data_IF_938874028445
#
_entry.id   IF_938874028445
#
_cell.length_a   1.000
_cell.length_b   1.000
_cell.length_c   1.000
_cell.angle_alpha   90.00
_cell.angle_beta   90.00
_cell.angle_gamma   90.00
#
_symmetry.space_group_name_H-M   'P 1'
#
loop_
_entity.id
_entity.type
_entity.pdbx_description
1 polymer ?
#
# COMPACT_ATOMS: atom_id res chain seq x y z
N UNK A 1 -4.17 17.22 13.47
CA UNK A 1 -4.86 15.88 13.69
C UNK A 1 -4.91 14.41 13.84
N UNK A 2 -5.18 13.61 14.44
CA UNK A 2 -4.97 11.84 14.76
C UNK A 2 -5.07 11.80 13.11
N UNK A 3 -4.68 10.82 13.18
CA UNK A 3 -4.08 9.96 11.48
C UNK A 3 -5.53 9.71 11.28
N UNK A 4 -6.51 9.02 12.17
CA UNK A 4 -7.98 8.29 12.14
C UNK A 4 -8.67 9.53 11.31
N UNK A 5 -9.00 10.35 11.99
CA UNK A 5 -9.94 11.68 11.08
C UNK A 5 -9.44 11.98 10.03
N UNK A 6 -8.61 11.73 9.17
CA UNK A 6 -8.11 11.79 7.40
C UNK A 6 -8.40 10.73 7.07
N UNK A 7 -8.31 9.00 8.03
CA UNK A 7 -8.67 8.05 7.31
C UNK A 7 -10.16 7.99 7.48
N UNK A 8 -10.68 8.24 8.30
CA UNK A 8 -12.16 9.04 8.31
C UNK A 8 -13.12 9.40 7.03
N UNK A 9 -12.30 10.46 7.17
CA UNK A 9 -12.64 11.40 5.49
C UNK A 9 -12.20 10.99 4.29
N UNK A 10 -11.45 9.90 4.05
CA UNK A 10 -10.99 9.25 2.86
C UNK A 10 -11.84 7.65 2.89
N UNK A 11 -12.88 7.24 2.64
CA UNK A 11 -13.34 5.95 2.86
C UNK A 11 -12.72 4.79 1.63
N UNK A 12 -12.74 5.60 0.92
CA UNK A 12 -11.56 4.62 -0.51
C UNK A 12 -10.39 4.35 -0.09
N UNK A 13 -9.41 5.33 0.44
CA UNK A 13 -8.33 4.95 0.93
C UNK A 13 -8.32 3.92 2.06
N UNK A 14 -8.91 4.21 3.00
CA UNK A 14 -8.87 3.55 4.02
C UNK A 14 -9.43 1.98 3.58
N UNK A 15 -10.22 1.89 3.03
CA UNK A 15 -10.82 0.24 2.20
C UNK A 15 -9.66 -0.27 1.56
N UNK A 16 -9.16 0.72 0.94
CA UNK A 16 -7.62 0.09 0.13
C UNK A 16 -6.41 -0.37 1.13
N UNK A 17 -6.23 0.46 2.02
CA UNK A 17 -4.87 0.14 2.83
C UNK A 17 -5.43 -1.29 3.39
N UNK A 18 -6.74 -1.62 4.20
CA UNK A 18 -7.07 -2.55 4.95
C UNK A 18 -7.13 -3.76 4.14
N UNK A 19 -7.33 -3.29 2.94
CA UNK A 19 -7.64 -4.52 1.75
C UNK A 19 -6.17 -5.31 1.54
N UNK A 20 -5.27 -4.30 1.41
CA UNK A 20 -3.74 -4.83 1.13
C UNK A 20 -3.05 -5.27 3.12
N UNK A 21 -3.84 -4.72 3.66
CA UNK A 21 -2.73 -5.17 4.91
C UNK A 21 -3.76 -6.58 5.16
N UNK A 22 -4.96 -6.81 4.91
CA UNK A 22 -5.17 -8.09 5.11
C UNK A 22 -4.77 -9.38 4.41
N UNK A 23 -4.54 -8.99 3.05
CA UNK A 23 -4.03 -9.70 1.94
C UNK A 23 -2.32 -10.25 2.00
N UNK A 24 -1.97 -9.02 2.36
CA UNK A 24 -0.25 -9.05 2.88
C UNK A 24 -0.01 -10.29 4.08
N UNK A 25 -1.06 -10.09 4.96
CA UNK A 25 -0.44 -11.01 6.77
C UNK A 25 -1.22 -12.32 5.77
N UNK A 26 -2.29 -12.80 5.21
CA UNK A 26 -2.53 -13.85 4.44
C UNK A 26 -1.90 -14.58 3.73
N UNK A 27 -1.05 -13.87 2.86
CA UNK A 27 -0.15 -14.51 1.60
C UNK A 27 0.80 -14.38 2.77
N UNK A 28 1.81 -13.61 3.39
CA UNK A 28 3.35 -14.01 4.34
C UNK A 28 2.57 -15.29 5.40
N UNK A 29 1.59 -15.30 5.98
CA UNK A 29 1.62 -16.45 6.83
C UNK A 29 1.25 -17.84 6.15
N UNK A 30 0.81 -17.80 4.50
CA UNK A 30 0.88 -19.16 4.04
C UNK A 30 1.96 -19.24 3.70
N UNK A 31 2.88 -17.82 2.85
CA UNK A 31 4.40 -18.35 2.58
C UNK A 31 5.77 -18.67 4.19
N UNK A 32 5.11 -18.39 4.99
CA UNK A 32 5.68 -18.94 6.61
C UNK A 32 5.15 -20.47 5.95
N UNK A 33 4.24 -20.61 6.25
CA UNK A 33 4.08 -22.52 6.06
C UNK A 33 4.42 -22.91 5.04
N UNK A 34 4.50 -22.65 4.04
CA UNK A 34 5.50 -23.53 2.65
C UNK A 34 7.13 -23.35 3.25
N UNK A 35 7.32 -22.23 3.97
CA UNK A 35 8.75 -22.51 4.45
C UNK A 35 9.00 -23.51 4.92
N UNK A 36 8.01 -23.84 6.30
CA UNK A 36 8.22 -24.57 7.42
C UNK A 36 7.99 -26.10 6.49
N UNK A 37 7.20 -26.27 5.66
CA UNK A 37 6.75 -27.09 4.96
C UNK A 37 7.82 -27.75 3.95
N UNK A 38 8.90 -26.89 3.35
CA UNK A 38 9.64 -27.25 2.40
C UNK A 38 10.74 -28.20 3.74
N UNK A 39 10.94 -26.83 4.76
CA UNK A 39 12.32 -27.47 5.55
C UNK A 39 11.89 -28.91 5.75
N UNK A 40 10.98 -29.49 6.22
CA UNK A 40 10.37 -30.51 6.85
C UNK A 40 10.21 -31.49 5.73
N UNK A 41 9.84 -31.40 3.80
CA UNK A 41 9.81 -32.00 2.64
C UNK A 41 11.69 -32.39 2.57
N UNK A 42 12.42 -31.15 2.74
CA UNK A 42 13.70 -31.29 2.03
C UNK A 42 14.82 -32.11 2.73
N UNK A 43 14.58 -31.43 4.60
CA UNK A 43 15.50 -31.80 5.72
C UNK A 43 15.46 -33.40 5.70
N UNK A 44 13.97 -33.52 6.06
CA UNK A 44 13.49 -34.24 6.84
C UNK A 44 12.67 -35.77 5.98
N UNK A 45 12.58 -35.52 4.76
CA UNK A 45 11.40 -36.58 3.71
C UNK A 45 9.99 -36.43 4.26
N UNK A 46 9.44 -35.38 5.23
CA UNK A 46 7.94 -35.60 5.68
C UNK A 46 7.54 -34.76 4.76
N UNK A 47 5.80 -35.05 4.96
CA UNK A 47 4.67 -34.54 4.03
C UNK A 47 3.99 -33.81 4.82
N UNK A 48 3.33 -32.80 5.51
CA UNK A 48 1.87 -32.81 5.92
C UNK A 48 0.57 -33.30 5.15
N UNK A 49 -0.09 -34.21 5.91
CA UNK A 49 -1.13 -35.03 5.23
C UNK A 49 -2.66 -34.75 6.10
N UNK A 50 -3.71 -33.89 5.71
CA UNK A 50 -4.63 -33.64 6.46
C UNK A 50 -6.09 -34.64 6.20
N UNK A 51 -6.85 -34.85 7.27
CA UNK A 51 -7.89 -36.34 7.78
C UNK A 51 -7.24 -37.21 6.49
N UNK A 52 -5.90 -37.71 7.15
CA UNK A 52 -5.32 -38.79 6.79
C UNK A 52 -5.70 -40.34 7.91
N UNK A 53 -5.14 -41.56 8.10
CA UNK A 53 -5.59 -42.57 8.88
C UNK A 53 -5.11 -42.39 10.42
N UNK A 54 -4.09 -41.54 9.95
CA UNK A 54 -3.05 -41.12 11.11
C UNK A 54 -3.38 -39.91 12.42
N UNK A 55 -4.99 -39.33 11.65
CA UNK A 55 -5.81 -37.87 12.42
C UNK A 55 -5.89 -36.54 11.35
N UNK A 56 -6.24 -36.16 12.01
CA UNK A 56 -6.96 -34.75 11.82
C UNK A 56 -5.79 -34.02 11.00
N UNK A 57 -4.27 -33.67 11.44
CA UNK A 57 -2.74 -33.29 10.72
C UNK A 57 -2.13 -34.54 11.00
N UNK A 58 -0.87 -34.91 10.45
CA UNK A 58 -0.22 -35.71 10.62
C UNK A 58 1.10 -35.94 9.40
N UNK A 59 2.13 -36.07 10.03
CA UNK A 59 3.65 -36.05 8.90
C UNK A 59 3.59 -37.78 8.93
N UNK A 60 3.25 -37.42 7.69
CA UNK A 60 3.98 -38.82 7.00
C UNK A 60 5.13 -39.18 6.02
N UNK A 61 5.47 -39.95 5.48
CA UNK A 61 6.75 -39.89 5.03
C UNK A 61 6.62 -39.23 2.95
N UNK A 62 7.29 -39.13 2.43
CA UNK A 62 7.15 -38.41 1.18
C UNK A 62 7.09 -39.62 -0.03
N UNK A 63 6.04 -39.51 -0.61
CA UNK A 63 4.89 -40.40 -1.23
C UNK A 63 4.18 -41.58 -0.50
N UNK A 64 3.90 -41.35 0.53
CA UNK A 64 3.09 -42.25 1.42
C UNK A 64 1.70 -41.43 1.67
N UNK A 65 1.53 -40.29 0.95
CA UNK A 65 0.48 -39.22 1.24
C UNK A 65 -1.24 -40.25 0.56
N UNK A 66 -2.27 -40.62 1.85
CA UNK A 66 -3.42 -41.40 1.01
C UNK A 66 -4.45 -40.42 1.22
N UNK A 67 -4.20 -39.40 2.04
CA UNK A 67 -5.81 -38.24 1.69
C UNK A 67 -4.93 -37.20 1.15
N UNK A 68 -5.60 -35.50 1.67
CA UNK A 68 -5.22 -34.53 1.15
C UNK A 68 -3.97 -34.04 1.98
N UNK A 69 -3.35 -33.95 1.27
CA UNK A 69 -1.55 -33.01 1.00
C UNK A 69 -1.79 -31.98 1.72
N UNK A 70 -1.39 -31.67 2.22
CA UNK A 70 -1.79 -30.14 2.93
C UNK A 70 -1.08 -29.51 2.40
N UNK A 71 0.39 -29.62 2.20
CA UNK A 71 1.57 -28.85 1.30
C UNK A 71 1.17 -28.56 0.29
N UNK A 72 0.97 -29.61 -0.79
CA UNK A 72 0.48 -29.32 -1.87
C UNK A 72 -0.97 -27.97 -2.42
N UNK A 73 -1.76 -27.81 -1.17
CA UNK A 73 -3.07 -27.06 -1.36
C UNK A 73 -2.61 -25.86 -0.89
N UNK A 74 -1.84 -25.72 0.55
CA UNK A 74 -1.13 -24.56 1.34
C UNK A 74 -0.35 -24.27 -0.52
N UNK A 75 0.42 -24.48 -0.88
CA UNK A 75 1.10 -24.11 -2.26
C UNK A 75 -0.07 -23.03 -2.91
N UNK A 76 -0.88 -24.24 -3.53
CA UNK A 76 -1.93 -23.53 -4.34
C UNK A 76 -2.82 -22.22 -3.69
N UNK A 77 -3.39 -22.36 -2.23
CA UNK A 77 -4.16 -21.02 -1.96
C UNK A 77 -3.18 -20.29 -2.24
N UNK A 78 -1.90 -19.98 -1.64
CA UNK A 78 -0.79 -19.33 -1.32
C UNK A 78 -0.74 -17.91 -2.97
N UNK A 79 -0.52 -19.75 -3.81
CA UNK A 79 -0.30 -18.59 -5.16
C UNK A 79 -1.40 -17.89 -5.50
N UNK A 80 -2.91 -18.50 -5.33
CA UNK A 80 -4.26 -17.46 -5.64
C UNK A 80 -4.06 -16.49 -4.95
N UNK A 81 -3.72 -16.18 -3.51
CA UNK A 81 -3.54 -15.17 -2.02
C UNK A 81 -3.02 -14.22 -2.90
N UNK A 82 -1.53 -14.67 -3.06
CA UNK A 82 -0.16 -13.79 -3.84
C UNK A 82 -0.99 -13.00 -5.13
N UNK A 83 -1.68 -13.45 -5.71
CA UNK A 83 -2.72 -12.47 -6.60
C UNK A 83 -3.24 -11.59 -6.66
N UNK A 84 -4.39 -11.90 -5.45
CA UNK A 84 -5.05 -10.91 -5.00
C UNK A 84 -4.39 -9.98 -4.12
N UNK A 85 -3.29 -9.92 -3.60
CA UNK A 85 -2.52 -9.22 -3.06
C UNK A 85 -1.43 -8.24 -4.15
N UNK A 86 -1.18 -8.92 -4.83
CA UNK A 86 -0.28 -7.96 -6.32
C UNK A 86 -1.46 -7.20 -6.74
N UNK A 87 -2.68 -7.61 -6.64
CA UNK A 87 -3.72 -6.22 -6.92
C UNK A 87 -4.17 -5.40 -5.83
N UNK A 88 -3.91 -5.98 -4.70
CA UNK A 88 -4.24 -5.24 -3.45
C UNK A 88 -3.16 -3.62 -3.91
N UNK A 89 -1.86 -4.53 -4.17
CA UNK A 89 -0.25 -3.35 -3.99
C UNK A 89 -0.65 -2.37 -5.24
N UNK A 90 -1.15 -3.14 -6.31
CA UNK A 90 -0.81 -1.99 -7.69
C UNK A 90 -2.40 -0.92 -7.48
N UNK A 91 -3.64 -1.25 -6.45
CA UNK A 91 -4.71 -0.36 -5.96
C UNK A 91 -3.66 0.96 -4.72
N UNK A 92 -3.23 0.15 -4.02
CA UNK A 92 -2.78 1.16 -3.36
C UNK A 92 -1.72 2.10 -4.06
N UNK A 93 -0.72 1.85 -5.03
CA UNK A 93 0.14 2.20 -5.42
C UNK A 93 -0.23 3.20 -6.59
N UNK A 94 -1.67 2.90 -7.22
CA UNK A 94 -1.98 4.29 -7.96
C UNK A 94 -2.36 4.85 -6.97
N UNK A 95 -3.09 5.17 -6.25
CA UNK A 95 -3.82 5.76 -5.15
C UNK A 95 -2.70 6.56 -4.06
N UNK A 96 -1.63 6.30 -4.61
CA UNK A 96 -0.75 7.13 -3.63
C UNK A 96 0.36 7.63 -4.61
N UNK A 97 0.31 6.85 -5.94
CA UNK A 97 1.16 7.72 -6.70
C UNK A 97 2.93 7.65 -6.50
N UNK A 98 3.49 6.66 -6.06
CA UNK A 98 4.30 6.18 -6.06
C UNK A 98 5.76 6.34 -7.19
N UNK A 99 6.82 6.13 -6.80
CA UNK A 99 7.96 5.82 -7.72
C UNK A 99 7.45 3.98 -7.77
N UNK A 100 7.49 3.53 -9.12
CA UNK A 100 7.46 2.39 -9.74
C UNK A 100 8.56 1.10 -8.40
N UNK A 101 9.37 1.67 -7.70
CA UNK A 101 10.63 0.61 -7.29
C UNK A 101 9.41 0.02 -5.89
N UNK A 102 8.10 1.38 -5.20
CA UNK A 102 7.92 0.89 -4.26
C UNK A 102 6.32 -0.44 -4.49
N UNK A 103 6.19 -0.59 -5.91
CA UNK A 103 5.12 -1.73 -6.33
C UNK A 103 6.21 -3.13 -6.31
N UNK A 104 7.15 -2.42 -6.72
CA UNK A 104 8.42 -3.80 -6.77
C UNK A 104 8.50 -4.22 -5.09
N UNK A 105 8.80 -3.55 -4.56
CA UNK A 105 8.81 -3.52 -3.15
C UNK A 105 7.94 -4.63 -1.81
N UNK A 106 6.59 -3.86 -2.55
CA UNK A 106 5.31 -4.54 -2.02
C UNK A 106 5.12 -6.01 -2.71
N UNK A 107 5.05 -6.29 -4.09
CA UNK A 107 5.07 -7.10 -4.85
C UNK A 107 6.41 -8.26 -3.93
N UNK A 108 7.43 -8.04 -3.83
CA UNK A 108 8.73 -8.82 -3.28
C UNK A 108 8.01 -9.04 -1.59
N UNK A 109 7.39 -8.95 -0.98
CA UNK A 109 6.72 -8.85 -0.06
C UNK A 109 6.28 -10.15 -0.04
N UNK A 110 5.54 -10.62 -0.77
CA UNK A 110 4.98 -11.81 -1.29
C UNK A 110 5.79 -13.37 -1.17
N UNK A 111 6.51 -12.88 -1.42
CA UNK A 111 7.64 -13.90 -2.08
C UNK A 111 8.56 -14.34 -1.20
N UNK A 112 9.43 -13.31 -0.57
CA UNK A 112 9.98 -13.02 0.30
C UNK A 112 9.73 -13.54 1.92
N UNK A 113 10.23 -14.98 2.51
CA UNK A 113 9.99 -14.99 3.84
C UNK A 113 10.07 -14.26 4.58
N UNK A 114 9.15 -13.61 5.73
CA UNK A 114 9.44 -12.71 6.46
C UNK A 114 9.03 -10.98 6.05
N UNK A 115 9.89 -11.29 4.55
CA UNK A 115 9.56 -10.00 4.20
C UNK A 115 8.08 -8.96 4.42
N UNK A 116 7.21 -9.74 4.00
CA UNK A 116 5.39 -9.79 4.25
C UNK A 116 5.51 -8.48 5.48
N UNK A 117 5.94 -9.41 6.71
CA UNK A 117 6.05 -8.34 7.72
C UNK A 117 6.61 -7.03 7.55
N UNK A 118 7.47 -7.25 7.12
CA UNK A 118 8.43 -5.90 7.04
C UNK A 118 7.64 -4.78 6.21
N UNK A 119 7.00 -5.68 4.96
CA UNK A 119 7.06 -4.07 4.34
C UNK A 119 5.71 -4.03 4.29
N UNK A 120 4.54 -4.98 5.05
CA UNK A 120 3.27 -4.01 6.27
C UNK A 120 3.89 -3.22 6.70
N UNK A 121 4.62 -3.37 7.49
CA UNK A 121 4.88 -2.24 8.70
C UNK A 121 5.51 -0.96 8.32
N UNK A 122 6.37 -1.38 6.95
CA UNK A 122 6.92 0.13 6.66
C UNK A 122 5.90 0.88 5.74
N UNK A 123 4.99 0.37 4.80
CA UNK A 123 4.23 0.60 3.87
C UNK A 123 3.05 1.18 4.51
N UNK A 124 2.55 0.32 5.68
CA UNK A 124 1.37 1.17 6.11
C UNK A 124 1.43 2.71 6.86
N UNK A 125 2.64 2.16 7.61
CA UNK A 125 3.55 4.08 8.18
C UNK A 125 3.71 4.95 7.05
N UNK A 126 4.43 4.64 6.08
CA UNK A 126 4.47 5.77 4.96
C UNK A 126 2.93 6.10 4.44
N UNK A 127 2.64 5.57 4.32
CA UNK A 127 0.92 5.69 3.66
C UNK A 127 0.20 6.69 4.18
N UNK A 128 0.08 6.29 5.73
CA UNK A 128 -0.11 7.42 6.66
C UNK A 128 0.50 8.85 7.03
N UNK A 129 1.63 8.62 6.81
CA UNK A 129 2.14 9.76 6.42
C UNK A 129 2.39 10.54 5.41
N UNK A 130 2.11 10.09 4.38
CA UNK A 130 1.99 10.51 3.03
C UNK A 130 0.70 11.61 2.96
N UNK A 131 -0.29 11.06 3.32
CA UNK A 131 -1.93 11.23 3.62
C UNK A 131 -1.69 12.47 4.14
N UNK A 132 -1.16 12.63 6.04
CA UNK A 132 -0.69 14.19 6.50
C UNK A 132 -0.44 14.97 5.79
N UNK A 133 1.13 15.12 5.47
CA UNK A 133 1.77 15.73 4.66
C UNK A 133 0.84 16.49 3.70
N UNK A 134 -0.13 15.75 2.17
CA UNK A 134 -1.18 15.88 1.63
C UNK A 134 -2.29 17.05 1.90
N UNK A 135 -2.85 16.44 2.67
CA UNK A 135 -3.72 17.60 3.53
C UNK A 135 -2.89 18.70 4.52
N UNK A 136 -1.72 18.87 5.17
CA UNK A 136 -1.36 19.68 5.60
C UNK A 136 -0.83 20.96 4.33
N UNK A 137 -0.36 19.90 3.09
CA UNK A 137 -0.32 21.45 1.93
C UNK A 137 -1.45 21.76 1.62
N UNK A 138 -2.98 21.20 1.62
CA UNK A 138 -4.01 21.43 0.96
C UNK A 138 -4.48 22.25 1.87
N UNK A 139 -4.28 22.45 3.39
CA UNK A 139 -4.71 22.99 4.13
C UNK A 139 -4.09 24.80 4.31
N UNK A 140 -2.67 24.65 3.88
CA UNK A 140 -1.96 25.59 3.86
C UNK A 140 -2.20 26.46 2.80
N UNK A 141 -2.22 25.62 1.24
CA UNK A 141 -2.77 26.13 0.00
C UNK A 141 -4.14 27.12 0.45
N UNK A 142 -5.74 26.49 1.05
CA UNK A 142 -6.59 27.24 0.99
C UNK A 142 -6.75 28.04 1.78
N UNK A 143 -5.71 28.49 3.16
CA UNK A 143 -5.30 29.37 3.67
C UNK A 143 -5.15 30.88 3.75
N UNK A 144 -3.43 30.73 2.32
CA UNK A 144 -3.04 31.16 1.39
C UNK A 144 -4.01 32.42 0.29
N UNK A 145 -5.11 31.25 0.11
CA UNK A 145 -5.90 31.22 -1.07
C UNK A 145 -6.91 32.55 -0.35
N UNK A 146 -7.45 31.95 0.82
CA UNK A 146 -8.17 32.30 1.58
C UNK A 146 -7.75 34.51 2.02
N UNK A 147 -6.63 34.37 2.62
CA UNK A 147 -5.79 35.45 2.79
C UNK A 147 -5.42 36.64 1.18
N UNK A 148 -5.58 35.99 0.52
CA UNK A 148 -5.22 36.99 -0.90
C UNK A 148 -6.56 37.29 -1.15
N UNK A 149 -7.55 36.55 -1.23
CA UNK A 149 -8.81 36.91 -1.34
C UNK A 149 -9.33 37.93 -0.50
N UNK A 150 -9.11 37.70 0.75
CA UNK A 150 -9.60 38.67 2.24
C UNK A 150 -8.59 39.96 1.33
N UNK A 151 -7.21 39.69 0.47
CA UNK A 151 -6.75 40.98 0.91
C UNK A 151 -7.35 41.65 -0.39
N UNK A 152 -7.66 41.09 -1.74
CA UNK A 152 -8.09 41.86 -3.02
C UNK A 152 -9.50 42.22 -2.52
N UNK A 153 -10.33 41.48 -1.53
CA UNK A 153 -11.39 42.48 -0.90
C UNK A 153 -11.15 43.25 -0.60
N UNK A 154 -10.37 43.74 -0.18
CA UNK A 154 -9.88 45.61 1.10
C UNK A 154 -9.77 46.07 0.17
N UNK A 155 -8.84 45.70 -1.34
CA UNK A 155 -8.61 46.64 -2.42
C UNK A 155 -9.42 47.33 -3.30
N UNK A 156 -9.79 48.69 -2.99
CA UNK A 156 -10.14 49.23 -4.47
C UNK A 156 -10.25 49.01 -5.86
N UNK A 157 -11.50 49.31 -6.46
CA UNK A 157 -11.71 48.70 -7.90
C UNK A 157 -10.49 49.23 -8.54
N UNK A 158 -9.41 50.65 -8.44
CA UNK A 158 -8.42 50.97 -9.46
C UNK A 158 -7.32 50.63 -8.79
N UNK A 159 -6.73 49.71 -7.36
CA UNK A 159 -6.04 49.35 -6.90
C UNK A 159 -6.09 47.94 -7.60
N UNK A 160 -7.07 47.24 -7.61
CA UNK A 160 -7.37 45.97 -7.65
C UNK A 160 -6.96 45.80 -9.74
N UNK A 161 -7.41 46.71 -10.44
CA UNK A 161 -6.85 46.98 -12.21
C UNK A 161 -5.31 47.04 -12.13
N UNK A 162 -4.87 47.86 -11.02
CA UNK A 162 -3.68 48.41 -11.24
C UNK A 162 -2.55 47.33 -11.19
N UNK A 163 -2.92 45.95 -9.76
CA UNK A 163 -2.39 44.93 -8.97
C UNK A 163 -2.62 43.95 -10.62
N UNK A 164 -3.55 43.91 -11.28
CA UNK A 164 -4.35 42.68 -12.24
C UNK A 164 -2.58 43.27 -13.30
N UNK A 165 -2.69 44.40 -13.82
CA UNK A 165 -1.91 45.01 -14.52
C UNK A 165 -0.06 44.53 -13.87
N UNK A 166 0.31 44.82 -13.21
CA UNK A 166 1.62 44.33 -12.69
C UNK A 166 1.99 43.09 -12.32
N UNK A 167 0.69 42.20 -12.29
CA UNK A 167 0.94 40.59 -11.96
C UNK A 167 1.25 40.31 -13.73
N UNK A 168 0.53 40.60 -14.67
CA UNK A 168 0.23 40.34 -16.07
C UNK A 168 1.76 40.54 -16.75
N UNK A 169 2.02 41.61 -16.17
CA UNK A 169 3.61 42.13 -17.00
C UNK A 169 4.77 41.55 -15.96
N UNK A 170 4.47 41.09 -14.71
CA UNK A 170 5.59 39.64 -14.25
C UNK A 170 5.69 38.68 -14.50
N UNK A 171 4.46 38.20 -15.25
CA UNK A 171 4.22 36.87 -15.28
C UNK A 171 4.55 37.17 -17.19
N UNK A 172 4.42 37.92 -18.29
CA UNK A 172 5.03 38.33 -19.42
C UNK A 172 6.64 38.17 -19.19
N UNK A 173 7.54 39.17 -18.75
CA UNK A 173 8.41 38.75 -18.00
C UNK A 173 9.19 37.52 -17.37
N UNK A 174 8.35 36.36 -16.63
CA UNK A 174 8.76 35.33 -16.51
C UNK A 174 9.10 34.74 -17.50
N UNK A 175 7.66 34.16 -18.40
CA UNK A 175 7.91 33.44 -19.61
C UNK A 175 8.61 34.06 -20.73
N UNK A 176 9.37 35.26 -20.63
CA UNK A 176 10.41 35.48 -21.81
C UNK A 176 11.75 35.17 -21.03
N UNK A 177 11.57 34.68 -19.75
CA UNK A 177 13.12 33.81 -19.27
C UNK A 177 12.96 32.51 -18.95
N UNK A 178 12.09 31.86 -19.46
CA UNK A 178 11.89 30.97 -19.13
C UNK A 178 11.87 29.54 -20.72
N UNK A 179 12.04 30.54 -21.75
CA UNK A 179 12.32 30.49 -23.03
C UNK A 179 13.59 30.29 -23.82
#
# INVERSE_FOLDING_TARGET
MPHDALLTANPGFRRALRFYQVTAYVTGILLLLLCVEMFLKYVFHLEVEAFGPFGVIALVQEDTTTALNLSLWVLIVHGWFYVVYLIASYVLWQQMRWPIVWLLAMAAGGIVPFLSFITEWFMSRRAKRDLVLREEQRLAEAGEEQKLRAFEASLSEAEREQLDADVQQSLAEHQRRTK
#
